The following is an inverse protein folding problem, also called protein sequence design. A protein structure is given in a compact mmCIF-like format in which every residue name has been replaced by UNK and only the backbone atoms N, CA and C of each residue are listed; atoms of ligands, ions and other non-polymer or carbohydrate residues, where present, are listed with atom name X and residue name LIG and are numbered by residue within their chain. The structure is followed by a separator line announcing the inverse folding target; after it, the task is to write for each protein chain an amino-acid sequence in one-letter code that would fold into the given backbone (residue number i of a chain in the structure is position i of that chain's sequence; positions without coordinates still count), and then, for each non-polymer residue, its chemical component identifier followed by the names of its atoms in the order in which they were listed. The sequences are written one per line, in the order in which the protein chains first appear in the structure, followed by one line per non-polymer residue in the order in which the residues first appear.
data_IF_652320799916
#
_entry.id   IF_652320799916
#
_cell.length_a   1.000
_cell.length_b   1.000
_cell.length_c   1.000
_cell.angle_alpha   90.00
_cell.angle_beta   90.00
_cell.angle_gamma   90.00
#
_symmetry.space_group_name_H-M   'P 1'
#
loop_
_entity.id
_entity.type
_entity.pdbx_description
1 polymer ?
#
# COMPACT_ATOMS: atom_id res chain seq x y z
N UNK A 1 -5.88 -37.40 13.92
CA UNK A 1 -5.12 -35.98 13.53
C UNK A 1 -4.24 -35.73 12.60
N UNK A 2 -5.16 -36.24 10.76
CA UNK A 2 -4.39 -36.35 9.99
C UNK A 2 -4.83 -34.75 9.09
N UNK A 3 -5.80 -34.44 9.17
CA UNK A 3 -6.38 -33.34 8.49
C UNK A 3 -5.60 -31.80 8.35
N UNK A 4 -4.90 -31.52 9.06
CA UNK A 4 -4.35 -30.58 9.34
C UNK A 4 -3.25 -30.17 8.32
N UNK A 5 -2.25 -31.10 8.08
CA UNK A 5 -1.41 -31.33 7.13
C UNK A 5 -1.85 -30.78 5.55
N UNK A 6 -2.95 -31.42 4.95
CA UNK A 6 -3.89 -31.33 3.84
C UNK A 6 -4.40 -30.15 2.98
N UNK A 7 -4.75 -29.46 4.86
CA UNK A 7 -5.32 -27.75 4.44
C UNK A 7 -4.55 -26.93 4.37
N UNK A 8 -2.87 -26.72 4.69
CA UNK A 8 -2.07 -26.26 4.22
C UNK A 8 -1.37 -26.37 3.00
N UNK A 9 -1.39 -27.26 2.41
CA UNK A 9 -1.01 -27.79 1.12
C UNK A 9 -1.77 -27.92 0.23
N UNK A 10 -3.30 -27.37 0.09
CA UNK A 10 -4.56 -27.19 -0.13
C UNK A 10 -4.70 -25.79 -0.63
N UNK A 11 -5.10 -24.76 0.43
CA UNK A 11 -4.57 -23.36 0.34
C UNK A 11 -3.66 -23.09 -0.52
N UNK A 12 -2.28 -23.62 0.06
CA UNK A 12 -1.42 -23.25 -0.93
C UNK A 12 -1.53 -23.62 -2.56
N UNK A 13 -2.01 -24.42 -2.91
CA UNK A 13 -2.40 -25.13 -4.56
C UNK A 13 -3.38 -24.35 -4.84
N UNK A 14 -4.48 -23.81 -4.10
CA UNK A 14 -5.29 -22.83 -4.33
C UNK A 14 -4.72 -21.36 -4.63
N UNK A 15 -3.98 -20.88 -4.08
CA UNK A 15 -3.00 -19.65 -4.46
C UNK A 15 -2.29 -19.94 -5.51
N UNK A 16 -1.86 -20.75 -6.33
CA UNK A 16 -0.84 -20.55 -6.94
C UNK A 16 -1.34 -20.94 -8.80
N UNK A 17 -2.99 -21.72 -8.73
CA UNK A 17 -3.33 -22.40 -9.93
C UNK A 17 -3.84 -21.48 -10.61
N UNK A 18 -3.91 -20.16 -10.08
CA UNK A 18 -4.42 -19.23 -10.99
C UNK A 18 -3.36 -18.32 -11.69
N UNK A 19 -2.37 -18.30 -10.73
CA UNK A 19 -0.69 -17.81 -11.48
C UNK A 19 -0.22 -18.68 -12.58
N UNK A 20 -0.20 -19.69 -12.04
CA UNK A 20 0.42 -21.02 -13.05
C UNK A 20 -0.86 -20.86 -14.70
N UNK A 21 -1.97 -20.71 -14.51
CA UNK A 21 -2.72 -20.41 -15.66
C UNK A 21 -2.78 -19.47 -16.56
N UNK A 22 -1.98 -18.36 -15.87
CA UNK A 22 -1.37 -16.95 -16.35
C UNK A 22 -0.12 -17.31 -17.13
N UNK A 23 0.87 -18.30 -17.15
CA UNK A 23 2.12 -18.85 -17.40
C UNK A 23 3.04 -17.88 -16.13
N UNK A 24 3.03 -17.18 -15.14
CA UNK A 24 3.35 -16.89 -13.79
C UNK A 24 3.70 -17.87 -13.12
N UNK A 25 5.42 -18.05 -13.27
CA UNK A 25 5.78 -18.63 -12.28
C UNK A 25 6.23 -17.68 -11.03
N UNK A 26 5.96 -18.66 -9.72
CA UNK A 26 5.75 -17.82 -8.97
C UNK A 26 7.27 -17.81 -8.29
N UNK A 27 8.26 -17.21 -7.86
CA UNK A 27 9.55 -16.89 -7.24
C UNK A 27 9.10 -17.10 -5.99
N UNK A 28 9.79 -18.21 -5.20
CA UNK A 28 9.23 -18.44 -3.39
C UNK A 28 10.69 -17.55 -2.35
N UNK A 29 10.34 -16.83 -1.79
CA UNK A 29 11.64 -16.31 -0.41
C UNK A 29 11.47 -17.66 0.30
N UNK A 30 12.82 -17.74 0.94
CA UNK A 30 12.70 -18.61 2.15
C UNK A 30 12.28 -18.07 3.74
N UNK A 31 11.62 -18.99 3.92
CA UNK A 31 10.88 -18.32 5.81
C UNK A 31 12.04 -17.63 6.20
N UNK A 32 11.08 -16.63 6.94
CA UNK A 32 11.97 -15.90 7.80
C UNK A 32 13.29 -14.84 7.60
N UNK A 33 12.96 -14.54 5.84
CA UNK A 33 14.33 -13.86 5.02
C UNK A 33 13.06 -12.56 4.33
N UNK A 34 13.28 -11.39 5.69
CA UNK A 34 12.63 -10.33 4.69
C UNK A 34 13.12 -9.33 3.83
N UNK A 35 14.20 -9.68 4.46
CA UNK A 35 15.35 -8.74 3.18
C UNK A 35 15.21 -9.10 1.78
N UNK A 36 14.79 -10.30 1.59
CA UNK A 36 14.64 -10.92 -0.03
C UNK A 36 13.06 -10.35 -0.49
N UNK A 37 12.09 -9.60 0.66
CA UNK A 37 11.30 -8.71 -0.22
C UNK A 37 11.27 -7.37 0.71
N UNK A 38 12.36 -6.64 0.65
CA UNK A 38 12.23 -5.48 1.37
C UNK A 38 11.63 -4.85 1.13
N UNK A 39 11.00 -4.89 -0.51
CA UNK A 39 10.30 -3.49 -0.59
C UNK A 39 9.10 -3.21 -0.13
N UNK A 40 8.34 -4.94 0.15
CA UNK A 40 6.86 -5.23 0.38
C UNK A 40 7.16 -5.15 2.19
N UNK A 41 7.87 -5.11 2.69
CA UNK A 41 8.56 -5.36 3.77
C UNK A 41 8.31 -3.63 4.47
N UNK A 42 9.11 -2.94 3.64
CA UNK A 42 9.15 -1.21 3.68
C UNK A 42 8.24 -0.65 3.59
N UNK A 43 7.05 -1.16 2.44
CA UNK A 43 5.55 -0.70 2.49
C UNK A 43 4.69 -1.15 3.62
N UNK A 44 4.75 -2.25 4.26
CA UNK A 44 3.44 -2.55 5.06
C UNK A 44 4.81 -2.10 6.59
N UNK A 45 5.56 -1.73 6.89
CA UNK A 45 5.88 -1.01 7.78
C UNK A 45 5.51 0.54 7.95
N UNK A 46 5.32 1.13 6.64
CA UNK A 46 5.04 2.47 6.27
C UNK A 46 3.33 2.59 6.61
N UNK A 47 2.96 1.85 5.56
CA UNK A 47 1.37 2.01 6.10
C UNK A 47 1.19 1.85 7.55
N UNK A 48 1.83 0.88 8.25
CA UNK A 48 1.53 0.95 10.03
C UNK A 48 1.75 2.28 10.22
N UNK A 49 3.24 2.57 10.60
CA UNK A 49 3.84 3.61 11.06
C UNK A 49 3.10 5.32 10.90
N UNK A 50 2.20 4.95 9.52
CA UNK A 50 2.44 6.55 8.99
C UNK A 50 1.03 6.55 9.20
N UNK A 51 -0.07 5.86 9.42
CA UNK A 51 -1.38 5.89 9.29
C UNK A 51 -1.88 4.60 10.95
N UNK A 52 -2.20 3.33 10.58
CA UNK A 52 -2.44 2.31 11.06
C UNK A 52 -2.55 2.45 12.91
N UNK A 53 -1.16 2.82 13.31
CA UNK A 53 -0.65 3.16 14.47
C UNK A 53 -1.60 3.87 15.36
N UNK A 54 -2.07 4.95 14.52
CA UNK A 54 -3.10 6.30 15.08
C UNK A 54 -4.38 5.94 15.01
N UNK A 55 -5.18 4.96 14.71
CA UNK A 55 -5.89 4.76 14.38
C UNK A 55 -6.80 3.81 15.28
N UNK A 56 -7.90 3.63 15.70
CA UNK A 56 -8.41 2.70 16.52
C UNK A 56 -9.92 2.06 15.27
N UNK A 57 -9.58 1.14 14.84
CA UNK A 57 -10.62 0.09 14.03
C UNK A 57 -11.03 -1.02 14.64
N UNK A 58 -12.36 -0.78 14.40
CA UNK A 58 -13.43 -1.76 15.00
C UNK A 58 -14.29 -2.80 14.48
N UNK A 59 -13.45 -2.61 12.87
CA UNK A 59 -14.39 -3.50 11.84
C UNK A 59 -13.41 -3.58 10.67
N UNK A 60 -13.66 -4.33 9.82
CA UNK A 60 -12.90 -4.90 8.46
C UNK A 60 -13.40 -3.72 7.33
N UNK A 61 -14.35 -3.07 7.57
CA UNK A 61 -14.87 -1.88 6.50
C UNK A 61 -14.20 -0.86 6.63
N UNK A 62 -13.75 -0.68 7.91
CA UNK A 62 -12.62 0.42 8.51
C UNK A 62 -11.59 0.46 7.79
N UNK A 63 -11.14 -0.69 8.35
CA UNK A 63 -9.66 -1.13 7.18
C UNK A 63 -9.77 -0.96 6.20
N UNK A 64 -10.64 -1.70 5.75
CA UNK A 64 -10.81 -1.54 3.88
C UNK A 64 -10.89 -0.27 3.97
N UNK A 65 -11.72 0.69 4.09
CA UNK A 65 -11.58 2.33 3.85
C UNK A 65 -10.22 2.70 3.89
N UNK A 66 -9.62 2.11 5.49
CA UNK A 66 -8.38 3.33 5.64
C UNK A 66 -6.92 2.86 4.52
N UNK A 67 -7.44 1.46 4.18
CA UNK A 67 -6.22 1.12 3.58
C UNK A 67 -6.47 1.32 2.20
N UNK A 68 -6.91 1.82 1.70
CA UNK A 68 -8.08 2.35 0.39
C UNK A 68 -7.84 4.01 0.10
N UNK A 69 -7.97 4.73 0.89
CA UNK A 69 -7.59 6.15 1.53
C UNK A 69 -5.86 6.18 1.17
N UNK A 70 -5.21 5.43 2.08
CA UNK A 70 -3.51 4.94 2.55
C UNK A 70 -2.96 4.87 0.90
N UNK A 71 -3.33 3.85 -0.05
CA UNK A 71 -2.92 3.67 -1.29
C UNK A 71 -3.06 4.38 -2.36
N UNK A 72 -4.32 5.25 -2.34
CA UNK A 72 -4.20 6.46 -3.11
C UNK A 72 -3.48 7.67 -2.64
N UNK A 73 -3.41 7.96 -1.18
CA UNK A 73 -2.21 8.44 -0.98
C UNK A 73 -1.18 8.61 -1.20
N UNK A 74 -0.64 6.92 -1.17
CA UNK A 74 1.12 6.48 -1.31
C UNK A 74 1.13 6.77 -2.97
N UNK A 75 0.71 6.09 -3.98
CA UNK A 75 0.77 6.72 -5.03
C UNK A 75 0.50 7.66 -5.32
N UNK A 76 -0.50 8.44 -5.37
CA UNK A 76 -0.19 10.07 -5.59
C UNK A 76 -0.14 11.29 -5.34
N UNK A 77 0.17 11.08 -3.86
CA UNK A 77 0.27 12.47 -2.89
C UNK A 77 1.62 11.91 -1.96
N UNK A 78 1.61 11.10 -1.72
CA UNK A 78 2.98 11.01 -0.90
C UNK A 78 4.64 11.13 -1.76
N UNK A 79 5.42 12.25 -1.16
CA UNK A 79 6.38 12.52 -1.59
C UNK A 79 7.25 11.55 -1.49
N UNK A 80 8.00 10.72 -2.45
CA UNK A 80 8.63 9.07 -2.51
C UNK A 80 10.30 9.73 -2.69
N UNK A 81 10.89 9.42 -1.48
CA UNK A 81 12.51 10.02 -1.55
C UNK A 81 12.71 9.14 -2.40
N UNK A 82 12.63 7.78 -2.85
CA UNK A 82 13.51 6.70 -3.52
C UNK A 82 13.15 7.19 -5.23
N UNK A 83 12.13 7.72 -5.54
CA UNK A 83 11.70 8.62 -6.68
C UNK A 83 12.24 10.02 -6.99
N UNK A 84 12.78 10.48 -6.47
CA UNK A 84 13.93 12.03 -6.21
C UNK A 84 12.57 12.77 -5.85
N UNK A 85 11.89 12.63 -5.26
CA UNK A 85 10.94 13.63 -4.68
C UNK A 85 9.94 13.65 -5.67
N UNK A 86 10.13 13.43 -6.77
CA UNK A 86 8.97 13.20 -7.66
C UNK A 86 7.54 12.75 -7.74
N UNK A 87 6.49 13.22 -7.59
CA UNK A 87 4.93 12.97 -7.60
C UNK A 87 4.59 13.71 -9.13
N UNK A 88 3.73 12.20 -9.73
CA UNK A 88 3.51 13.09 -11.14
C UNK A 88 2.18 14.05 -11.07
N UNK A 89 2.41 14.98 -11.07
CA UNK A 89 0.92 15.95 -11.00
C UNK A 89 -0.45 15.38 -11.99
N UNK A 90 -1.53 15.30 -10.94
CA UNK A 90 -2.07 14.87 -11.69
C UNK A 90 -3.24 15.84 -12.36
N UNK A 91 -2.94 17.03 -12.59
CA UNK A 91 -3.58 18.68 -12.80
C UNK A 91 -2.04 19.08 -13.32
N UNK A 92 -2.06 20.29 -14.20
CA UNK A 92 -1.61 21.18 -14.80
C UNK A 92 -1.40 21.95 -13.18
N UNK A 93 0.35 22.24 -13.23
CA UNK A 93 0.61 23.24 -11.69
C UNK A 93 0.76 24.53 -12.70
N UNK A 94 -0.01 25.29 -11.79
CA UNK A 94 -0.24 26.94 -11.65
C UNK A 94 0.78 27.20 -10.72
N UNK A 95 2.10 27.88 -11.29
CA UNK A 95 3.22 28.22 -10.31
C UNK A 95 2.71 28.86 -9.04
N UNK A 96 1.91 30.11 -9.61
CA UNK A 96 1.10 31.03 -9.10
C UNK A 96 -0.10 31.26 -8.49
N UNK A 97 -0.81 29.87 -7.96
CA UNK A 97 -1.58 29.38 -7.67
C UNK A 97 -1.14 29.47 -6.12
N UNK A 98 -2.01 29.50 -5.13
CA UNK A 98 -2.02 28.93 -3.50
C UNK A 98 -2.15 27.65 -3.32
N UNK A 99 -1.22 27.27 -2.51
CA UNK A 99 -0.54 26.41 -2.15
C UNK A 99 -2.07 25.50 -1.19
N UNK A 100 -2.97 24.65 -1.48
CA UNK A 100 -3.56 23.74 -1.05
C UNK A 100 -3.16 22.71 -0.09
N UNK A 101 -3.53 22.43 0.84
CA UNK A 101 -3.71 21.38 1.83
C UNK A 101 -4.71 20.33 1.53
N UNK A 102 -4.41 18.91 0.79
CA UNK A 102 -5.42 17.89 0.83
C UNK A 102 -5.42 17.10 1.94
N UNK A 103 -6.23 16.87 2.81
CA UNK A 103 -6.29 15.99 3.74
C UNK A 103 -7.36 14.96 3.57
N UNK A 104 -6.41 13.46 4.19
CA UNK A 104 -7.34 12.28 4.38
C UNK A 104 -7.16 11.79 5.61
N UNK A 105 -8.36 10.97 5.96
CA UNK A 105 -8.50 10.10 7.12
C UNK A 105 -8.38 11.09 8.60
N UNK A 106 -9.39 12.24 8.44
CA UNK A 106 -9.18 13.23 9.28
C UNK A 106 -8.06 14.13 9.44
N UNK A 107 -7.34 14.27 8.27
CA UNK A 107 -6.04 14.91 8.57
C UNK A 107 -4.31 14.11 8.94
N UNK A 108 -5.09 13.16 9.07
CA UNK A 108 -3.81 11.92 9.37
C UNK A 108 -2.68 12.06 8.69
N UNK A 109 -3.51 11.88 7.00
CA UNK A 109 -2.53 11.66 6.01
C UNK A 109 -2.69 13.38 5.32
N UNK A 110 -1.59 14.14 4.89
CA UNK A 110 -1.25 15.47 4.25
C UNK A 110 -0.84 15.46 3.18
N UNK A 111 -0.99 16.08 1.73
CA UNK A 111 -0.68 16.51 0.81
C UNK A 111 -0.45 17.93 0.54
N UNK A 112 0.09 18.70 -0.23
CA UNK A 112 0.13 20.12 -0.53
C UNK A 112 0.46 20.42 -1.88
N UNK A 113 -0.83 21.00 -2.72
CA UNK A 113 -0.62 20.88 -4.16
C UNK A 113 -1.29 22.21 -4.64
N UNK A 114 -0.63 23.02 -5.80
CA UNK A 114 -0.94 23.82 -6.03
C UNK A 114 -2.24 23.68 -7.61
N UNK A 115 -3.27 23.85 -7.06
CA UNK A 115 -4.55 23.60 -8.08
C UNK A 115 -4.19 24.32 -9.30
N UNK A 116 -4.35 24.43 -10.33
CA UNK A 116 -5.05 25.51 -11.63
C UNK A 116 -6.62 25.53 -11.07
N UNK A 117 -6.52 27.02 -11.32
CA UNK A 117 -7.54 28.22 -11.25
C UNK A 117 -8.58 27.52 -12.55
#
# INVERSE_FOLDING_TARGET
MVFVAGLRSYMRWLAMTPLLLHGVEPLRLPAHSPDLNAYAERFVRSVKSECLDHLILSSVEQLEYVLDEYINYYHHERIHQSLGRIIEPKHQLDETAEIQCIERLGGLLKSYHRLAA
#
